data_IF_351905387219
#
_entry.id   IF_351905387219
#
_cell.length_a   1.000
_cell.length_b   1.000
_cell.length_c   1.000
_cell.angle_alpha   90.00
_cell.angle_beta   90.00
_cell.angle_gamma   90.00
#
_symmetry.space_group_name_H-M   'P 1'
#
loop_
_entity.id
_entity.type
_entity.pdbx_description
1 polymer ?
#
# COMPACT_ATOMS: atom_id res chain seq x y z
N UNK A 1 10.98 -27.20 4.56
CA UNK A 1 12.45 -26.72 3.87
C UNK A 1 11.65 -25.38 4.54
N UNK A 2 12.46 -25.11 5.58
CA UNK A 2 12.41 -23.64 6.53
C UNK A 2 12.54 -22.26 5.70
N UNK A 3 13.20 -21.99 4.48
CA UNK A 3 13.57 -20.94 3.66
C UNK A 3 12.53 -20.85 2.75
N UNK A 4 11.48 -22.23 2.75
CA UNK A 4 10.07 -21.39 1.40
C UNK A 4 8.97 -21.17 2.68
N UNK A 5 8.45 -21.49 3.61
CA UNK A 5 7.77 -21.17 4.58
C UNK A 5 8.14 -20.21 5.31
N UNK A 6 9.38 -19.76 5.35
CA UNK A 6 9.35 -18.36 5.61
C UNK A 6 9.44 -16.71 5.25
N UNK A 7 9.53 -17.32 3.65
CA UNK A 7 9.13 -16.60 2.47
C UNK A 7 7.93 -16.64 2.09
N UNK A 8 7.14 -17.38 2.39
CA UNK A 8 5.32 -17.44 2.19
C UNK A 8 4.66 -16.63 3.31
N UNK A 9 5.32 -16.60 5.03
CA UNK A 9 5.06 -15.80 5.95
C UNK A 9 5.59 -14.27 5.75
N UNK A 10 6.55 -14.09 4.85
CA UNK A 10 7.14 -12.87 4.47
C UNK A 10 5.91 -12.17 3.55
N UNK A 11 5.24 -12.67 3.09
CA UNK A 11 4.85 -12.33 1.55
C UNK A 11 3.12 -12.03 2.39
N UNK A 12 3.24 -13.26 3.18
CA UNK A 12 1.33 -13.08 3.67
C UNK A 12 1.14 -11.40 4.50
N UNK A 13 2.85 -11.41 5.46
CA UNK A 13 2.59 -10.17 6.46
C UNK A 13 2.45 -8.75 5.36
N UNK A 14 3.29 -8.91 4.53
CA UNK A 14 3.38 -7.76 3.11
C UNK A 14 1.83 -7.39 2.38
N UNK A 15 1.03 -8.84 2.15
CA UNK A 15 0.06 -8.81 1.70
C UNK A 15 -1.26 -7.89 2.43
N UNK A 16 -1.05 -8.88 3.57
CA UNK A 16 -1.57 -7.65 5.02
C UNK A 16 -1.60 -6.80 5.26
N UNK A 17 -0.15 -5.91 5.16
CA UNK A 17 0.12 -4.43 5.77
C UNK A 17 -0.57 -3.85 4.03
N UNK A 18 -0.34 -4.09 2.38
CA UNK A 18 -1.00 -3.60 1.72
C UNK A 18 -2.35 -3.83 1.64
N UNK A 19 -2.74 -4.54 2.12
CA UNK A 19 -4.49 -4.42 2.35
C UNK A 19 -5.43 -2.92 3.02
N UNK A 20 -4.53 -3.14 4.22
CA UNK A 20 -4.83 -1.73 5.41
C UNK A 20 -4.27 -0.59 4.64
N UNK A 21 -2.75 -0.54 3.60
CA UNK A 21 -2.97 0.80 2.90
C UNK A 21 -3.39 1.35 2.04
N UNK A 22 -4.52 0.17 1.20
CA UNK A 22 -5.12 0.20 0.82
C UNK A 22 -6.71 0.72 0.67
N UNK A 23 -7.40 0.21 1.87
CA UNK A 23 -8.19 0.67 2.29
C UNK A 23 -8.24 1.91 3.19
N UNK A 24 -6.82 2.50 3.87
CA UNK A 24 -6.35 3.95 4.59
C UNK A 24 -6.78 4.97 2.92
N UNK A 25 -6.07 4.80 1.83
CA UNK A 25 -6.27 5.34 0.62
C UNK A 25 -7.47 5.46 -0.02
N UNK A 26 -8.64 4.54 -0.04
CA UNK A 26 -9.66 4.63 -0.28
C UNK A 26 -10.69 5.66 1.04
N UNK A 27 -10.38 5.52 2.06
CA UNK A 27 -10.73 6.59 3.25
C UNK A 27 -9.91 7.95 2.87
N UNK A 28 -8.75 8.22 2.31
CA UNK A 28 -8.66 9.49 1.95
C UNK A 28 -9.00 10.48 0.90
N UNK A 29 -9.37 9.21 -0.08
CA UNK A 29 -9.71 9.60 -1.31
C UNK A 29 -11.72 10.13 -1.37
N UNK A 30 -12.22 9.35 -0.20
CA UNK A 30 -13.20 9.61 0.39
C UNK A 30 -13.51 10.96 0.81
N UNK A 31 -12.82 11.35 1.91
CA UNK A 31 -12.92 12.43 2.80
C UNK A 31 -12.57 13.55 1.84
N UNK A 32 -11.43 13.23 1.11
CA UNK A 32 -11.17 14.81 -0.34
C UNK A 32 -12.42 15.07 -1.18
N UNK A 33 -13.14 13.88 -1.81
CA UNK A 33 -13.90 13.93 -2.12
C UNK A 33 -15.47 14.46 -1.70
N UNK A 34 -15.58 14.29 -0.31
CA UNK A 34 -16.78 14.92 0.74
C UNK A 34 -16.23 16.24 0.71
N UNK A 35 -14.88 16.61 1.04
CA UNK A 35 -14.89 18.21 1.67
C UNK A 35 -14.02 19.15 0.29
N UNK A 36 -14.09 18.90 -1.07
CA UNK A 36 -13.18 19.25 -2.06
C UNK A 36 -13.99 21.15 -2.13
N UNK A 37 -15.04 20.82 -2.34
CA UNK A 37 -16.20 22.40 -2.34
C UNK A 37 -16.21 23.32 -0.85
N UNK A 38 -15.77 23.03 0.06
CA UNK A 38 -15.83 23.13 1.49
C UNK A 38 -14.31 23.74 2.02
N UNK A 39 -12.93 23.24 1.50
CA UNK A 39 -12.12 24.14 1.81
C UNK A 39 -11.71 25.72 1.89
N UNK A 40 -11.89 26.34 3.35
CA UNK A 40 -11.62 27.42 3.72
C UNK A 40 -10.00 27.48 3.92
N UNK A 41 -9.45 26.11 4.00
CA UNK A 41 -7.83 26.43 4.18
C UNK A 41 -7.14 25.39 3.09
N UNK A 42 -6.91 25.95 1.87
CA UNK A 42 -5.73 25.15 0.79
C UNK A 42 -4.67 24.45 1.08
N UNK A 43 -4.13 24.79 2.23
CA UNK A 43 -2.98 24.31 2.51
C UNK A 43 -3.36 22.81 2.87
N UNK A 44 -4.07 22.76 3.91
CA UNK A 44 -4.54 21.48 4.49
C UNK A 44 -4.81 20.44 3.37
N UNK A 45 -6.03 20.97 2.43
CA UNK A 45 -6.21 20.41 1.32
C UNK A 45 -5.04 19.50 0.60
N UNK A 46 -4.05 20.66 -0.41
CA UNK A 46 -3.00 20.15 -0.70
C UNK A 46 -2.09 18.80 0.65
N UNK A 47 -2.22 18.77 1.70
CA UNK A 47 -1.15 18.29 2.42
C UNK A 47 -2.12 16.72 2.84
N UNK A 48 -3.03 16.90 2.43
CA UNK A 48 -4.07 15.24 2.51
C UNK A 48 -3.98 14.75 1.28
N UNK A 49 -3.60 15.75 -0.05
CA UNK A 49 -3.70 15.41 -1.64
C UNK A 49 -1.59 14.62 -1.57
N UNK A 50 -1.33 15.13 -0.80
CA UNK A 50 0.75 14.96 -1.10
C UNK A 50 0.40 13.65 -0.26
N UNK A 51 -0.58 13.71 1.00
CA UNK A 51 -0.37 12.23 1.68
C UNK A 51 -0.77 10.62 0.57
N UNK A 52 -1.81 11.32 -0.12
CA UNK A 52 -2.88 10.25 -0.30
C UNK A 52 -1.97 9.54 -1.32
N UNK A 53 -1.28 10.71 -2.51
CA UNK A 53 0.45 10.08 -3.53
C UNK A 53 0.97 9.61 -3.06
N UNK A 54 1.95 9.80 -1.74
CA UNK A 54 2.77 9.66 -0.82
C UNK A 54 2.16 7.96 -0.76
N UNK A 55 0.90 7.50 0.22
CA UNK A 55 0.90 6.41 0.10
C UNK A 55 0.30 5.34 -1.37
N UNK A 56 0.22 6.28 -2.13
CA UNK A 56 0.02 5.34 -3.09
C UNK A 56 1.19 4.56 -4.09
N UNK A 57 2.30 5.49 -3.49
CA UNK A 57 3.99 5.06 -3.96
C UNK A 57 4.06 3.93 -3.26
N UNK A 58 3.92 4.05 -1.64
CA UNK A 58 4.10 2.99 -0.69
C UNK A 58 3.27 1.59 -1.02
N UNK A 59 2.11 1.70 -1.65
CA UNK A 59 1.63 0.55 -2.02
C UNK A 59 2.11 0.00 -3.46
N UNK A 60 2.25 0.95 -4.01
CA UNK A 60 3.10 0.46 -5.83
C UNK A 60 4.64 -0.31 -5.60
N UNK A 61 5.41 -0.10 -4.80
CA UNK A 61 6.48 -0.47 -4.08
C UNK A 61 6.31 -2.11 -3.55
N UNK A 62 5.46 -1.57 -2.33
CA UNK A 62 4.80 -2.98 -1.36
C UNK A 62 4.58 -4.20 -2.47
N UNK A 63 3.52 -3.82 -3.43
CA UNK A 63 3.56 -4.40 -4.85
C UNK A 63 4.45 -5.10 -5.47
N UNK A 64 5.60 -4.24 -5.48
CA UNK A 64 6.65 -4.46 -5.97
C UNK A 64 7.76 -5.53 -5.38
N UNK A 65 7.87 -5.21 -4.43
CA UNK A 65 8.43 -6.21 -3.32
C UNK A 65 7.63 -7.36 -2.93
N UNK A 66 6.24 -7.47 -2.88
CA UNK A 66 5.53 -9.04 -2.90
C UNK A 66 5.62 -9.94 -4.14
N UNK A 67 5.53 -8.89 -5.66
CA UNK A 67 6.13 -9.60 -6.66
C UNK A 67 7.51 -10.18 -6.80
N UNK A 68 8.39 -9.38 -6.30
CA UNK A 68 10.11 -10.28 -5.81
C UNK A 68 9.90 -11.18 -5.11
N UNK A 69 9.33 -11.29 -3.85
CA UNK A 69 8.89 -12.39 -2.75
C UNK A 69 8.36 -13.74 -3.45
N UNK A 70 7.52 -13.19 -4.48
CA UNK A 70 6.91 -14.07 -5.30
C UNK A 70 8.18 -15.44 -6.26
N UNK A 71 8.72 -14.04 -6.91
CA UNK A 71 9.62 -15.09 -7.46
C UNK A 71 10.64 -15.64 -7.10
N UNK A 72 11.31 -15.51 -6.05
CA UNK A 72 11.85 -16.16 -5.27
C UNK A 72 11.11 -17.48 -4.29
N UNK A 73 10.23 -17.38 -4.07
CA UNK A 73 9.38 -18.77 -3.58
C UNK A 73 9.08 -19.22 -5.17
N UNK A 74 9.13 -18.69 -6.07
CA UNK A 74 8.96 -19.89 -7.72
C UNK A 74 10.67 -20.60 -7.98
N UNK A 75 11.55 -19.82 -7.67
CA UNK A 75 12.95 -20.42 -7.76
C UNK A 75 12.87 -21.02 -6.53
N UNK A 76 12.16 -21.03 -4.93
CA UNK A 76 12.81 -21.99 -4.24
C UNK A 76 12.35 -23.71 -4.49
N UNK A 77 11.12 -23.41 -4.82
CA UNK A 77 10.70 -24.70 -5.32
C UNK A 77 10.29 -25.12 -6.60
N UNK A 78 11.82 -24.87 -7.24
CA UNK A 78 12.23 -25.19 -8.66
C UNK A 78 13.49 -26.58 -7.99
#
# INVERSE_FOLDING_TARGET
MPKLDEAKERLGMLKFWLGIFVTILVGLISWIFTHYKDYADKLEFYSVCMCAVGLLILILLGNAKSKKILKEIKDLKK
#
